data_IF_346803450948
#
_entry.id   IF_346803450948
#
_cell.length_a   1.000
_cell.length_b   1.000
_cell.length_c   1.000
_cell.angle_alpha   90.00
_cell.angle_beta   90.00
_cell.angle_gamma   90.00
#
_symmetry.space_group_name_H-M   'P 1'
#
loop_
_entity.id
_entity.type
_entity.pdbx_description
1 polymer ?
#
# COMPACT_ATOMS: atom_id res chain seq x y z
N UNK A 1 48.08 9.57 7.94
CA UNK A 1 47.07 10.12 7.54
C UNK A 1 45.63 9.73 7.10
N UNK A 2 44.60 9.90 7.79
CA UNK A 2 43.54 9.44 7.38
C UNK A 2 42.76 10.27 6.63
N UNK A 3 41.56 9.54 5.87
CA UNK A 3 40.13 10.21 5.28
C UNK A 3 40.87 10.76 3.26
N UNK A 4 40.11 9.79 2.87
CA UNK A 4 38.53 10.35 2.33
C UNK A 4 37.90 9.63 1.52
N UNK A 5 36.59 9.05 2.07
CA UNK A 5 36.03 7.92 1.56
C UNK A 5 34.53 9.18 0.52
N UNK A 6 35.09 8.95 -0.82
CA UNK A 6 34.16 9.31 -1.52
C UNK A 6 33.26 9.05 -1.63
N UNK A 7 31.94 8.76 -0.67
CA UNK A 7 30.71 8.42 -0.95
C UNK A 7 30.10 8.82 -1.89
N UNK A 8 29.93 9.57 -3.20
CA UNK A 8 29.24 10.39 -3.93
C UNK A 8 27.74 9.96 -3.86
N UNK A 9 27.20 11.21 -3.29
CA UNK A 9 25.76 11.09 -3.06
C UNK A 9 25.56 11.42 -4.84
N UNK A 10 25.26 11.28 -5.33
CA UNK A 10 24.44 11.47 -7.21
C UNK A 10 23.04 12.21 -6.56
N UNK A 11 22.57 13.28 -6.59
CA UNK A 11 21.10 13.83 -7.63
C UNK A 11 20.11 13.81 -7.03
N UNK A 12 19.42 14.14 -5.94
CA UNK A 12 18.40 14.24 -5.83
C UNK A 12 17.69 15.80 -6.33
N UNK A 13 17.13 16.08 -7.53
CA UNK A 13 16.13 16.83 -7.98
C UNK A 13 15.92 16.18 -9.11
N UNK A 14 14.65 15.82 -9.69
CA UNK A 14 14.04 15.06 -11.04
C UNK A 14 13.04 14.13 -10.40
N UNK A 15 13.33 13.45 -9.49
CA UNK A 15 13.27 11.94 -9.09
C UNK A 15 12.23 11.53 -8.23
N UNK A 16 11.58 12.57 -7.57
CA UNK A 16 10.16 12.73 -7.15
C UNK A 16 8.92 12.04 -7.24
N UNK A 17 8.54 12.70 -7.99
CA UNK A 17 7.45 12.40 -9.60
C UNK A 17 7.50 11.00 -9.66
N UNK A 18 8.62 10.52 -10.04
CA UNK A 18 8.79 9.50 -10.73
C UNK A 18 8.74 8.70 -9.74
N UNK A 19 8.97 8.43 -8.83
CA UNK A 19 9.16 7.65 -7.53
C UNK A 19 7.65 7.20 -7.13
N UNK A 20 7.16 8.90 -6.94
CA UNK A 20 5.33 8.60 -6.48
C UNK A 20 4.64 7.30 -7.71
N UNK A 21 4.90 8.26 -8.68
CA UNK A 21 4.20 7.40 -9.86
C UNK A 21 4.57 5.63 -10.12
N UNK A 22 5.88 5.32 -9.81
CA UNK A 22 6.09 4.09 -9.86
C UNK A 22 5.98 3.17 -8.29
N UNK A 23 5.79 4.00 -7.14
CA UNK A 23 4.78 3.00 -5.73
C UNK A 23 3.50 3.21 -6.37
N UNK A 24 3.06 4.33 -7.32
CA UNK A 24 1.52 4.02 -7.07
C UNK A 24 0.98 2.61 -8.50
N UNK A 25 1.77 3.08 -9.20
CA UNK A 25 1.80 1.48 -10.01
C UNK A 25 2.12 0.18 -9.52
N UNK A 26 3.18 0.06 -8.72
CA UNK A 26 3.23 -1.05 -7.54
C UNK A 26 1.99 -1.40 -7.33
N UNK A 27 1.52 -0.66 -5.96
CA UNK A 27 0.58 -0.72 -5.80
C UNK A 27 -0.72 -1.20 -6.15
N UNK A 28 -1.08 -0.25 -7.49
CA UNK A 28 -2.23 -0.90 -8.47
C UNK A 28 -1.96 -2.46 -9.08
N UNK A 29 -0.69 -3.07 -9.10
CA UNK A 29 -0.43 -4.40 -9.24
C UNK A 29 -0.55 -5.25 -7.90
N UNK A 30 -0.12 -4.89 -6.81
CA UNK A 30 -0.44 -5.55 -5.69
C UNK A 30 -1.64 -5.48 -5.10
N UNK A 31 -2.79 -4.47 -5.82
CA UNK A 31 -4.31 -4.60 -5.18
C UNK A 31 -4.91 -5.76 -6.83
N UNK A 32 -4.57 -5.76 -7.80
CA UNK A 32 -4.63 -6.69 -8.59
C UNK A 32 -4.96 -7.91 -8.62
N UNK A 33 -3.27 -8.50 -7.96
CA UNK A 33 -2.76 -9.86 -7.62
C UNK A 33 -4.02 -10.33 -6.12
N UNK A 34 -3.85 -9.23 -5.23
CA UNK A 34 -4.75 -9.43 -4.25
C UNK A 34 -6.06 -9.71 -4.56
N UNK A 35 -6.75 -9.10 -5.62
CA UNK A 35 -8.19 -9.01 -6.20
C UNK A 35 -8.49 -10.03 -6.44
N UNK A 36 -7.15 -11.50 -7.05
CA UNK A 36 -7.36 -12.17 -7.98
C UNK A 36 -6.97 -13.41 -6.84
N UNK A 37 -6.19 -13.40 -6.17
CA UNK A 37 -6.33 -14.23 -4.72
C UNK A 37 -7.41 -14.35 -3.86
N UNK A 38 -7.72 -13.05 -3.77
CA UNK A 38 -8.80 -13.04 -2.37
C UNK A 38 -10.43 -13.04 -2.48
N UNK A 39 -10.90 -13.96 -2.39
CA UNK A 39 -12.47 -14.58 -2.53
C UNK A 39 -13.24 -12.84 -1.48
N UNK A 40 -14.15 -12.21 -2.51
CA UNK A 40 -15.09 -11.36 -2.37
C UNK A 40 -14.34 -9.85 -1.86
N UNK A 41 -12.82 -9.81 -2.42
CA UNK A 41 -12.40 -8.43 -2.68
C UNK A 41 -12.36 -8.88 -4.48
N UNK A 42 -13.21 -7.38 -5.03
CA UNK A 42 -12.95 -7.30 -6.40
C UNK A 42 -12.94 -6.12 -6.82
N UNK A 43 -12.20 -5.51 -7.81
CA UNK A 43 -12.32 -4.17 -8.69
C UNK A 43 -12.25 -4.08 -9.74
N UNK A 44 -13.32 -3.43 -10.78
CA UNK A 44 -13.77 -4.05 -11.92
C UNK A 44 -13.12 -2.44 -12.81
N UNK A 45 -12.30 -2.67 -13.24
CA UNK A 45 -11.73 -1.36 -14.45
C UNK A 45 -10.27 -1.21 -13.90
N UNK A 46 -9.61 -0.72 -14.88
CA UNK A 46 -8.40 0.07 -14.76
C UNK A 46 -8.15 1.02 -13.94
N UNK A 47 -9.29 2.20 -13.99
CA UNK A 47 -9.46 3.53 -13.31
C UNK A 47 -9.73 2.90 -12.15
N UNK A 48 -10.31 1.90 -11.56
CA UNK A 48 -10.83 1.43 -10.16
C UNK A 48 -9.74 1.03 -9.40
N UNK A 49 -8.58 0.55 -10.06
CA UNK A 49 -7.20 0.41 -9.39
C UNK A 49 -6.72 1.64 -9.14
N UNK A 50 -6.59 2.35 -9.93
CA UNK A 50 -5.91 3.48 -9.74
C UNK A 50 -6.15 4.30 -8.73
N UNK A 51 -7.01 4.62 -8.60
CA UNK A 51 -8.22 5.74 -7.77
C UNK A 51 -8.18 5.15 -5.99
N UNK A 52 -8.06 3.34 -6.10
CA UNK A 52 -8.47 2.47 -5.07
C UNK A 52 -6.61 2.48 -4.12
N UNK A 53 -5.46 2.75 -5.32
CA UNK A 53 -4.36 2.93 -4.73
C UNK A 53 -4.50 4.23 -4.21
N UNK A 54 -4.90 5.10 -4.59
CA UNK A 54 -4.40 6.35 -4.08
C UNK A 54 -5.24 6.92 -2.79
N UNK A 55 -6.79 6.08 -2.88
CA UNK A 55 -7.67 6.00 -1.60
C UNK A 55 -6.94 5.20 -0.42
N UNK A 56 -6.03 4.18 -0.64
CA UNK A 56 -5.50 3.34 0.19
C UNK A 56 -4.71 4.09 0.67
N UNK A 57 -3.89 4.46 -0.02
CA UNK A 57 -2.51 6.00 0.59
C UNK A 57 -2.72 6.65 1.39
N UNK A 58 -3.67 7.36 0.87
CA UNK A 58 -4.18 8.01 1.68
C UNK A 58 -5.27 8.59 2.56
N UNK A 59 -5.93 7.02 2.93
CA UNK A 59 -6.39 6.57 4.21
C UNK A 59 -5.26 5.79 5.07
N UNK A 60 -4.21 5.56 4.29
CA UNK A 60 -2.84 4.97 5.36
C UNK A 60 -2.34 6.16 6.10
N UNK A 61 -2.04 7.27 5.33
CA UNK A 61 -1.28 8.44 5.63
C UNK A 61 -2.01 9.02 7.16
N UNK A 62 -3.73 8.81 6.91
CA UNK A 62 -4.42 9.68 7.88
C UNK A 62 -4.82 8.67 9.32
N UNK A 63 -4.65 7.68 9.11
CA UNK A 63 -4.27 6.76 10.07
C UNK A 63 -3.11 6.72 10.69
N UNK A 64 -2.60 6.93 9.86
CA UNK A 64 -0.70 6.74 10.86
C UNK A 64 -0.66 8.22 11.74
N UNK A 65 -0.63 9.29 11.08
CA UNK A 65 -1.31 10.57 11.38
C UNK A 65 -1.67 10.88 12.72
N UNK A 66 -3.33 10.21 12.74
CA UNK A 66 -3.78 10.11 13.95
C UNK A 66 -3.39 9.08 15.20
N UNK A 67 -2.57 7.83 14.71
CA UNK A 67 -2.63 7.06 15.67
C UNK A 67 -1.26 6.93 15.66
N UNK A 68 0.09 7.36 15.04
CA UNK A 68 1.30 7.75 15.28
C UNK A 68 2.06 6.10 14.74
N UNK A 69 1.05 5.41 14.10
CA UNK A 69 1.62 3.77 14.06
C UNK A 69 1.32 3.40 12.55
N UNK A 70 2.60 2.99 11.56
CA UNK A 70 2.03 2.57 10.29
C UNK A 70 1.14 1.64 10.09
N UNK A 71 0.62 1.60 9.04
CA UNK A 71 -0.79 1.19 8.73
C UNK A 71 -0.33 -0.39 8.00
N UNK A 72 0.94 -0.29 7.90
CA UNK A 72 1.25 -1.75 6.62
C UNK A 72 0.77 -2.78 8.27
N UNK A 73 0.56 -3.50 7.41
CA UNK A 73 0.70 -5.18 7.34
C UNK A 73 1.49 -5.83 8.39
N UNK A 74 2.82 -5.50 7.80
CA UNK A 74 4.53 -6.15 7.17
C UNK A 74 4.83 -5.37 8.63
N UNK A 75 5.89 -6.07 9.25
CA UNK A 75 6.33 -5.65 10.52
C UNK A 75 6.24 -5.10 11.45
N UNK A 76 4.54 -4.49 11.66
CA UNK A 76 4.20 -4.13 12.68
C UNK A 76 2.78 -4.85 13.73
N UNK A 77 3.17 -6.22 13.34
CA UNK A 77 2.39 -7.44 13.76
C UNK A 77 0.54 -7.36 14.02
N UNK A 78 -0.21 -7.40 14.86
CA UNK A 78 -1.71 -7.47 14.98
C UNK A 78 -2.02 -6.39 14.62
N UNK A 79 -1.59 -4.57 15.42
CA UNK A 79 -2.18 -4.08 15.02
C UNK A 79 -2.29 -2.94 13.54
N UNK A 80 -1.39 -3.28 12.41
CA UNK A 80 -0.87 -2.91 11.38
C UNK A 80 -1.62 -4.15 10.37
N UNK A 81 -2.04 -5.07 10.87
CA UNK A 81 -2.79 -6.28 10.33
C UNK A 81 -4.13 -5.76 10.29
N UNK A 82 -4.58 -5.05 11.47
CA UNK A 82 -6.29 -5.34 11.89
C UNK A 82 -6.62 -3.37 11.03
N UNK A 83 -5.46 -2.87 10.83
CA UNK A 83 -5.88 -1.17 10.65
C UNK A 83 -5.73 -1.43 9.08
N UNK A 84 -4.60 -2.62 8.58
CA UNK A 84 -4.89 -2.41 6.85
C UNK A 84 -6.23 -3.07 6.26
N UNK A 85 -6.42 -4.00 7.64
CA UNK A 85 -8.07 -4.46 6.64
C UNK A 85 -8.87 -3.77 7.18
N UNK A 86 -8.95 -2.74 7.68
CA UNK A 86 -9.81 -1.78 8.00
C UNK A 86 -9.81 -0.77 7.39
N UNK A 87 -8.95 -0.36 6.29
CA UNK A 87 -8.44 0.72 5.42
C UNK A 87 -9.04 -0.14 4.36
N UNK A 88 -9.10 -1.25 3.56
CA UNK A 88 -9.40 -1.59 2.63
C UNK A 88 -10.47 -1.82 2.59
N UNK A 89 -11.19 -2.51 3.79
CA UNK A 89 -12.88 -2.16 3.74
C UNK A 89 -13.37 -1.04 3.67
N UNK A 90 -12.72 0.11 4.58
CA UNK A 90 -13.41 1.69 4.48
C UNK A 90 -13.57 1.88 3.44
N UNK A 91 -11.80 1.52 2.34
CA UNK A 91 -11.87 2.00 0.47
C UNK A 91 -12.70 1.80 -0.25
N UNK A 92 -13.69 0.42 -0.04
CA UNK A 92 -14.72 0.54 -0.48
C UNK A 92 -16.18 1.03 -0.57
N UNK A 93 -16.04 2.58 0.18
CA UNK A 93 -16.99 3.37 -0.02
C UNK A 93 -16.41 4.54 -1.04
N UNK A 94 -15.61 4.95 -0.69
CA UNK A 94 -14.68 5.53 -1.59
C UNK A 94 -14.19 5.41 -2.98
N UNK A 95 -13.96 4.24 -3.31
CA UNK A 95 -13.87 3.76 -4.70
C UNK A 95 -14.83 3.01 -5.31
N UNK A 96 -15.00 3.80 -6.65
CA UNK A 96 -16.39 3.58 -7.47
C UNK A 96 -15.67 1.42 -8.24
N UNK A 97 -16.55 1.04 -8.39
CA UNK A 97 -17.07 -0.22 -8.56
C UNK A 97 -15.54 -1.48 -7.84
N UNK A 98 -15.25 -0.67 -6.48
CA UNK A 98 -14.84 -2.27 -5.96
C UNK A 98 -15.53 -2.47 -4.74
N UNK A 99 -15.45 -3.73 -4.44
CA UNK A 99 -16.31 -4.63 -3.63
C UNK A 99 -15.66 -5.43 -2.58
N UNK A 100 -15.76 -5.03 -1.48
CA UNK A 100 -14.56 -6.42 -0.29
C UNK A 100 -15.97 -6.34 0.61
N UNK A 101 -16.18 -8.03 1.18
CA UNK A 101 -16.37 -8.47 2.10
C UNK A 101 -15.88 -8.41 3.41
N UNK A 102 -16.14 -8.57 4.36
CA UNK A 102 -15.70 -8.25 5.91
C UNK A 102 -14.32 -9.20 5.97
N UNK A 103 -14.62 -10.74 5.25
CA UNK A 103 -13.75 -11.57 4.92
C UNK A 103 -12.65 -11.22 3.87
N UNK A 104 -13.10 -10.85 2.80
CA UNK A 104 -12.33 -10.03 1.66
C UNK A 104 -10.96 -8.82 2.34
N UNK A 105 -11.58 -8.51 2.86
CA UNK A 105 -10.93 -6.88 3.83
C UNK A 105 -9.90 -7.79 4.57
N UNK A 106 -9.74 -9.03 5.34
CA UNK A 106 -8.91 -9.77 6.50
C UNK A 106 -7.78 -10.42 5.65
N UNK A 107 -8.48 -11.18 4.21
CA UNK A 107 -7.64 -11.78 3.40
C UNK A 107 -6.82 -10.87 2.42
N UNK A 108 -7.48 -9.81 1.89
CA UNK A 108 -6.49 -8.73 1.39
C UNK A 108 -5.35 -8.19 2.42
N UNK A 109 -6.00 -7.79 3.81
CA UNK A 109 -4.70 -7.87 4.66
C UNK A 109 -3.63 -8.56 4.84
N UNK A 110 -4.07 -10.18 4.57
CA UNK A 110 -3.04 -11.04 4.91
C UNK A 110 -2.11 -11.11 3.18
N UNK A 111 -2.86 -11.05 2.49
CA UNK A 111 -2.12 -10.93 0.95
C UNK A 111 -1.04 -9.75 0.77
N UNK A 112 -1.62 -8.57 1.14
CA UNK A 112 -0.36 -7.57 1.24
C UNK A 112 0.45 -7.50 2.53
N UNK A 113 0.49 -8.22 3.45
CA UNK A 113 1.19 -8.06 4.54
C UNK A 113 2.13 -9.15 3.95
N UNK A 114 1.84 -10.37 2.95
CA UNK A 114 2.81 -11.15 2.25
C UNK A 114 3.94 -10.75 0.97
N UNK A 115 2.61 -10.16 0.32
CA UNK A 115 3.64 -9.13 -0.75
C UNK A 115 4.60 -8.44 -0.45
N UNK A 116 4.02 -7.67 0.75
CA UNK A 116 5.27 -6.43 1.15
C UNK A 116 6.25 -7.44 2.10
N UNK A 117 6.13 -8.22 2.45
CA UNK A 117 7.59 -8.64 2.96
C UNK A 117 8.37 -9.48 1.69
N UNK A 118 7.51 -9.79 0.98
CA UNK A 118 8.38 -10.06 -0.77
C UNK A 118 9.09 -8.85 -1.02
N UNK A 119 8.36 -8.09 -1.32
CA UNK A 119 9.01 -7.04 -2.05
C UNK A 119 8.53 -5.76 -1.01
N UNK A 120 9.97 -5.37 0.42
CA UNK A 120 10.04 -4.42 1.11
C UNK A 120 9.69 -3.32 0.33
N UNK A 121 8.03 -2.54 0.14
CA UNK A 121 7.76 -1.57 -0.47
C UNK A 121 7.92 -0.52 0.72
N UNK A 122 9.13 -0.26 1.17
CA UNK A 122 9.49 1.01 1.95
C UNK A 122 8.92 2.45 1.59
N UNK A 123 7.60 2.39 1.06
CA UNK A 123 7.07 2.96 1.84
C UNK A 123 5.47 2.67 0.98
N UNK A 124 4.22 2.37 1.92
CA UNK A 124 3.19 3.06 1.98
C UNK A 124 3.57 4.39 2.51
#
# INVERSE_FOLDING_TARGET
MPDNNEVRKEGSSGNSILRWAGRLILVAIILGITSFLTPGFSIYGLWSYLIAAVVITVLDYFVEAFMGVDASPFGKGIKGFIIAAVIIYVAQFLVPNMRVSLLGAILAALVIGVIDAVFPSRAM
#
